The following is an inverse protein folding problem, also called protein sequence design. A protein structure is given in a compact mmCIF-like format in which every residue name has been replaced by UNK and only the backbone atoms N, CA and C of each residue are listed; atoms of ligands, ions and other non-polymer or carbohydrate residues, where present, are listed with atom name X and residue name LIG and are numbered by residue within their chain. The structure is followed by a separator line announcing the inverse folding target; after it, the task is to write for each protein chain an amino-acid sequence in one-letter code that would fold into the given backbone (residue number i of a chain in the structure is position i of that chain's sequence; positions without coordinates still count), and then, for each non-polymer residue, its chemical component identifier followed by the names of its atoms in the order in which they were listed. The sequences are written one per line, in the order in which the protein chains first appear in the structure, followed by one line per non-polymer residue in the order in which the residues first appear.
data_IF_633808757907
#
_entry.id   IF_633808757907
#
_cell.length_a   1.000
_cell.length_b   1.000
_cell.length_c   1.000
_cell.angle_alpha   90.00
_cell.angle_beta   90.00
_cell.angle_gamma   90.00
#
_symmetry.space_group_name_H-M   'P 1'
#
loop_
_entity.id
_entity.type
_entity.pdbx_description
1 polymer ?
#
# COMPACT_ATOMS: atom_id res chain seq x y z
N UNK A 1 9.25 -17.12 37.35
CA UNK A 1 8.55 -16.05 36.55
C UNK A 1 7.62 -16.55 35.75
N UNK A 2 6.48 -16.75 36.35
CA UNK A 2 5.25 -17.25 35.25
C UNK A 2 4.64 -17.02 34.60
N UNK A 3 5.21 -17.19 32.92
CA UNK A 3 4.32 -16.88 31.94
C UNK A 3 3.06 -16.65 32.02
N UNK A 4 3.09 -15.31 31.61
CA UNK A 4 1.10 -14.64 31.90
C UNK A 4 0.71 -15.22 30.43
N UNK A 5 -0.35 -15.91 30.99
CA UNK A 5 -1.14 -16.81 29.01
C UNK A 5 -2.35 -15.63 29.42
N UNK A 6 -2.31 -15.12 28.30
CA UNK A 6 -3.78 -14.37 28.09
C UNK A 6 -5.16 -15.13 28.17
N UNK A 7 -5.25 -15.73 28.72
CA UNK A 7 -6.42 -17.21 28.09
C UNK A 7 -7.58 -16.13 28.89
N UNK A 8 -7.76 -15.62 29.88
CA UNK A 8 -8.74 -15.49 30.41
C UNK A 8 -9.32 -14.09 30.09
N UNK A 9 -10.20 -13.39 30.35
CA UNK A 9 -10.58 -11.74 30.26
C UNK A 9 -10.00 -10.86 31.38
N UNK A 10 -9.66 -11.45 32.37
CA UNK A 10 -9.31 -11.26 33.51
C UNK A 10 -7.81 -10.77 33.45
N UNK A 11 -7.18 -11.62 32.93
CA UNK A 11 -5.38 -11.27 32.86
C UNK A 11 -5.43 -10.57 31.49
N UNK A 12 -6.03 -10.79 30.30
CA UNK A 12 -6.52 -9.59 29.78
C UNK A 12 -6.81 -7.74 29.79
N UNK A 13 -7.03 -7.83 30.94
CA UNK A 13 -7.55 -6.71 31.66
C UNK A 13 -6.56 -6.16 32.63
N UNK A 14 -6.23 -6.88 33.40
CA UNK A 14 -5.27 -7.05 34.48
C UNK A 14 -3.92 -5.98 33.63
N UNK A 15 -3.07 -7.35 32.14
CA UNK A 15 -2.65 -6.66 31.80
C UNK A 15 -3.10 -4.67 31.10
N UNK A 16 -3.98 -4.60 30.61
CA UNK A 16 -4.10 -3.14 29.69
C UNK A 16 -4.12 -2.24 31.48
N UNK A 17 -4.36 -2.91 32.42
CA UNK A 17 -4.78 -1.43 33.17
C UNK A 17 -3.39 -1.16 33.49
N UNK A 18 -2.15 -2.12 33.63
CA UNK A 18 -0.78 -1.71 33.82
C UNK A 18 -0.10 -1.50 32.34
N UNK A 19 -0.65 -1.46 31.24
CA UNK A 19 -0.24 -0.44 30.16
C UNK A 19 -1.06 1.17 30.08
N UNK A 20 -1.85 1.27 31.35
CA UNK A 20 -2.40 2.60 31.07
C UNK A 20 -3.99 2.92 30.20
N UNK A 21 -4.33 1.45 30.20
CA UNK A 21 -5.59 1.42 29.26
C UNK A 21 -6.47 0.96 30.12
N UNK A 22 -8.10 1.12 29.71
CA UNK A 22 -8.91 1.02 30.05
C UNK A 22 -9.36 -0.85 30.29
N UNK A 23 -10.24 -0.95 31.31
CA UNK A 23 -10.77 -2.57 31.32
C UNK A 23 -11.98 -2.44 30.27
N UNK A 24 -11.54 -3.77 29.44
CA UNK A 24 -12.59 -4.54 28.47
C UNK A 24 -13.99 -4.82 29.08
N UNK A 25 -15.08 -4.55 28.83
CA UNK A 25 -15.95 -6.14 28.88
C UNK A 25 -16.25 -6.98 28.38
N UNK A 26 -17.36 -8.11 28.48
CA UNK A 26 -17.47 -9.37 27.65
C UNK A 26 -17.70 -9.25 26.28
N UNK A 27 -18.21 -7.97 26.07
CA UNK A 27 -19.12 -8.09 25.15
C UNK A 27 -18.26 -6.60 24.17
N UNK A 28 -17.26 -6.13 24.76
CA UNK A 28 -16.36 -5.44 23.57
C UNK A 28 -15.06 -6.39 23.39
N UNK A 29 -14.62 -6.89 24.14
CA UNK A 29 -13.62 -8.16 23.80
C UNK A 29 -14.46 -9.50 22.89
N UNK A 30 -15.48 -9.24 22.87
CA UNK A 30 -16.19 -10.00 21.68
C UNK A 30 -16.23 -9.59 20.16
N UNK A 31 -16.23 -7.71 20.43
CA UNK A 31 -16.71 -7.04 19.29
C UNK A 31 -14.44 -6.46 18.94
N UNK A 32 -14.16 -6.72 19.82
CA UNK A 32 -12.47 -6.49 19.89
C UNK A 32 -12.27 -8.37 18.66
N UNK A 33 -12.70 -9.35 19.13
CA UNK A 33 -12.18 -10.95 18.45
C UNK A 33 -12.63 -10.52 16.77
N UNK A 34 -13.96 -9.68 16.32
CA UNK A 34 -14.52 -9.49 15.01
C UNK A 34 -13.34 -8.52 14.45
N UNK A 35 -12.48 -7.41 14.88
CA UNK A 35 -12.23 -6.84 14.20
C UNK A 35 -10.63 -7.00 14.51
N UNK A 36 -10.07 -8.51 15.10
CA UNK A 36 -8.70 -8.54 15.12
C UNK A 36 -8.83 -10.13 16.03
N UNK A 37 -7.99 -10.95 15.09
CA UNK A 37 -7.29 -12.04 15.71
C UNK A 37 -6.87 -12.04 17.26
N UNK A 38 -6.78 -13.18 17.69
CA UNK A 38 -7.12 -13.58 19.52
C UNK A 38 -4.93 -13.34 19.39
N UNK A 39 -4.58 -13.80 18.37
CA UNK A 39 -2.95 -14.10 18.34
C UNK A 39 -3.00 -12.71 18.27
N UNK A 40 -3.16 -11.56 17.49
CA UNK A 40 -2.48 -10.51 17.74
C UNK A 40 -2.79 -9.31 18.62
N UNK A 41 -3.41 -9.67 19.03
CA UNK A 41 -4.58 -8.51 20.65
C UNK A 41 -3.32 -9.35 21.49
N UNK A 42 -3.20 -10.76 21.86
CA UNK A 42 -2.37 -11.38 23.06
C UNK A 42 -0.93 -10.80 22.48
N UNK A 43 -0.20 -10.55 21.29
CA UNK A 43 1.06 -10.29 20.91
C UNK A 43 0.89 -8.79 21.39
N UNK A 44 -0.06 -7.83 20.72
CA UNK A 44 0.29 -6.89 21.43
C UNK A 44 0.08 -6.44 22.82
N UNK A 45 -0.49 -7.39 23.41
CA UNK A 45 -0.51 -7.12 25.17
C UNK A 45 0.60 -7.37 25.73
N UNK A 46 1.87 -8.36 24.84
CA UNK A 46 2.84 -8.56 25.15
C UNK A 46 4.00 -7.55 25.21
N UNK A 47 4.23 -6.88 23.33
CA UNK A 47 4.92 -6.44 23.13
C UNK A 47 4.73 -4.96 23.34
N UNK A 48 3.47 -4.20 24.03
CA UNK A 48 3.35 -2.94 24.56
C UNK A 48 3.90 -2.11 25.26
N UNK A 49 4.61 -2.38 26.00
CA UNK A 49 5.90 -2.26 26.59
C UNK A 49 6.91 -1.59 26.42
N UNK A 50 7.42 -2.39 25.64
CA UNK A 50 9.13 -2.24 24.33
C UNK A 50 8.25 -1.49 22.54
N UNK A 51 6.99 -1.66 22.37
CA UNK A 51 6.81 -1.65 21.06
C UNK A 51 5.86 -0.74 20.88
N UNK A 52 5.84 0.54 20.54
CA UNK A 52 5.07 2.10 20.18
C UNK A 52 4.06 1.67 19.28
N UNK A 53 4.09 0.44 18.66
CA UNK A 53 3.17 0.33 17.75
C UNK A 53 2.43 -0.84 18.37
N UNK A 54 2.64 -1.67 18.71
CA UNK A 54 1.67 -2.39 19.39
C UNK A 54 1.26 -1.92 20.93
N UNK A 55 1.60 -0.70 21.32
CA UNK A 55 0.76 0.46 22.17
C UNK A 55 -0.17 1.08 21.28
N UNK A 56 0.21 1.40 20.37
CA UNK A 56 -0.86 2.38 18.84
C UNK A 56 -2.31 1.70 18.76
N UNK A 57 -1.66 0.39 18.47
CA UNK A 57 -2.74 -0.71 18.34
C UNK A 57 -3.74 -0.98 19.22
N UNK A 58 -3.27 -1.10 20.44
CA UNK A 58 -4.06 -1.42 22.39
C UNK A 58 -4.85 -0.01 21.95
N UNK A 59 -4.72 1.26 22.07
CA UNK A 59 -5.07 2.36 22.22
C UNK A 59 -6.25 2.69 21.03
N UNK A 60 -6.07 2.46 19.97
CA UNK A 60 -7.22 2.31 18.91
C UNK A 60 -7.99 0.91 19.20
N UNK A 61 -7.91 0.23 19.71
CA UNK A 61 -8.68 -0.86 19.76
C UNK A 61 -9.93 -0.49 20.84
N UNK A 62 -8.92 0.12 21.83
CA UNK A 62 -9.76 0.32 23.59
C UNK A 62 -9.83 2.09 23.45
N UNK A 63 -10.45 2.58 23.01
CA UNK A 63 -11.10 3.88 23.26
C UNK A 63 -10.91 4.60 24.47
N UNK A 64 -10.20 5.28 24.90
CA UNK A 64 -10.68 5.91 26.58
C UNK A 64 -11.60 6.69 26.23
N UNK A 65 -12.82 6.68 27.38
CA UNK A 65 -13.72 7.88 27.42
C UNK A 65 -13.29 8.40 27.45
N UNK A 66 -14.09 9.52 26.33
CA UNK A 66 -14.46 10.93 26.39
C UNK A 66 -15.56 11.42 27.13
N UNK A 67 -14.99 11.80 28.26
CA UNK A 67 -16.17 12.70 29.34
C UNK A 67 -16.59 13.85 27.98
N UNK A 68 -18.05 14.04 28.54
CA UNK A 68 -18.77 15.04 27.55
C UNK A 68 -17.74 16.53 28.04
N UNK A 69 -17.84 17.22 26.90
CA UNK A 69 -18.20 18.81 26.55
C UNK A 69 -17.97 19.15 25.27
N UNK A 70 -18.67 19.87 24.24
CA UNK A 70 -19.26 21.09 23.30
C UNK A 70 -18.17 21.36 22.57
N UNK A 71 -18.23 21.50 21.22
CA UNK A 71 -18.22 21.56 20.14
C UNK A 71 -19.29 22.94 19.97
N UNK A 72 -19.12 24.01 19.63
CA UNK A 72 -20.39 25.02 18.42
C UNK A 72 -20.35 24.93 17.35
N UNK A 73 -20.88 24.61 16.83
CA UNK A 73 -21.32 24.59 15.07
C UNK A 73 -20.94 26.39 14.88
N UNK A 74 -20.37 26.68 13.72
CA UNK A 74 -20.81 27.60 12.95
C UNK A 74 -20.92 27.32 11.47
N UNK A 75 -21.84 27.70 10.93
CA UNK A 75 -22.49 28.44 9.87
C UNK A 75 -22.28 29.25 9.15
N UNK A 76 -22.10 29.26 8.22
CA UNK A 76 -22.04 31.08 7.37
C UNK A 76 -22.85 31.20 6.70
N UNK A 77 -23.95 31.63 7.28
CA UNK A 77 -25.40 32.66 6.77
C UNK A 77 -25.21 33.35 5.73
N UNK A 78 -26.09 33.31 4.76
CA UNK A 78 -26.35 34.08 3.35
C UNK A 78 -27.42 34.80 3.22
N UNK A 79 -27.60 36.61 3.41
CA UNK A 79 -28.62 37.53 2.84
C UNK A 79 -28.30 38.59 2.47
N UNK A 80 -28.00 39.64 1.86
CA UNK A 80 -28.95 40.47 0.98
C UNK A 80 -28.33 41.77 1.26
N UNK A 81 -28.32 42.65 0.41
CA UNK A 81 -29.07 43.05 -0.63
C UNK A 81 -28.38 44.59 -1.51
N UNK A 82 -27.87 45.00 -2.53
CA UNK A 82 -29.21 45.92 -3.06
C UNK A 82 -28.29 47.14 -4.34
N UNK A 83 -28.71 47.49 -5.22
CA UNK A 83 -29.49 47.60 -6.02
C UNK A 83 -29.19 48.28 -7.68
N UNK A 84 -29.75 47.79 -8.92
CA UNK A 84 -30.13 48.56 -10.17
C UNK A 84 -29.18 49.61 -11.01
N UNK A 85 -28.53 49.25 -12.27
CA UNK A 85 -29.75 49.56 -13.13
C UNK A 85 -30.06 49.13 -14.74
N UNK A 86 -30.50 49.33 -15.25
CA UNK A 86 -31.19 48.60 -16.57
C UNK A 86 -30.52 49.70 -17.97
N UNK A 87 -30.05 48.76 -19.23
CA UNK A 87 -30.47 49.38 -20.43
C UNK A 87 -29.81 48.38 -21.49
N UNK A 88 -31.00 48.57 -22.71
CA UNK A 88 -31.49 47.45 -23.63
C UNK A 88 -30.86 48.32 -25.13
N UNK A 89 -30.39 46.86 -26.31
CA UNK A 89 -30.74 47.06 -27.18
C UNK A 89 -30.19 46.10 -28.51
N UNK A 90 -31.17 45.21 -29.07
CA UNK A 90 -31.29 44.94 -30.70
C UNK A 90 -29.84 43.97 -30.83
N UNK A 91 -30.91 42.95 -31.46
CA UNK A 91 -30.59 41.54 -32.22
C UNK A 91 -30.12 42.24 -33.55
N UNK A 92 -29.18 41.05 -35.01
CA UNK A 92 -29.66 39.60 -35.04
C UNK A 92 -28.57 38.88 -35.58
N UNK A 93 -28.95 37.51 -35.16
CA UNK A 93 -28.74 36.36 -36.06
C UNK A 93 -27.57 35.81 -36.82
N UNK A 94 -27.13 34.82 -36.50
CA UNK A 94 -26.83 33.45 -37.72
C UNK A 94 -26.89 32.21 -37.24
N UNK A 95 -27.69 31.87 -37.31
CA UNK A 95 -28.30 30.37 -37.24
C UNK A 95 -27.02 29.19 -38.46
N UNK A 96 -26.84 28.36 -37.57
CA UNK A 96 -26.09 26.73 -38.12
C UNK A 96 -27.12 25.80 -37.67
N UNK A 97 -27.50 24.99 -37.96
CA UNK A 97 -28.70 23.68 -37.80
C UNK A 97 -27.59 22.43 -38.62
N UNK A 98 -27.56 21.34 -37.34
CA UNK A 98 -26.99 20.33 -37.63
C UNK A 98 -27.25 19.07 -36.50
N UNK A 99 -28.51 18.44 -37.18
CA UNK A 99 -29.12 17.20 -36.00
C UNK A 99 -27.96 16.62 -35.58
N UNK A 100 -28.73 16.09 -34.27
CA UNK A 100 -28.63 15.08 -33.80
C UNK A 100 -29.45 14.04 -33.51
N UNK A 101 -29.35 12.71 -33.98
CA UNK A 101 -30.47 11.93 -33.48
C UNK A 101 -31.04 11.77 -32.05
N UNK A 102 -31.97 10.85 -31.66
CA UNK A 102 -32.22 10.71 -29.99
C UNK A 102 -31.48 8.94 -29.37
N UNK A 103 -31.67 9.75 -27.87
CA UNK A 103 -31.19 8.45 -27.10
C UNK A 103 -31.65 7.52 -26.84
N UNK A 104 -30.71 6.26 -27.66
CA UNK A 104 -31.14 4.75 -27.51
C UNK A 104 -30.97 4.50 -25.42
N UNK A 105 -31.97 4.12 -24.77
CA UNK A 105 -31.37 3.75 -23.54
C UNK A 105 -30.24 2.72 -23.46
N UNK A 106 -28.88 2.71 -22.93
CA UNK A 106 -27.78 2.06 -22.54
C UNK A 106 -27.92 1.63 -21.21
N UNK A 107 -28.58 0.12 -20.29
CA UNK A 107 -28.10 -0.10 -19.46
C UNK A 107 -26.46 0.58 -18.84
N UNK A 108 -26.33 1.31 -17.83
CA UNK A 108 -25.62 1.32 -17.18
C UNK A 108 -24.83 -0.46 -16.55
N UNK A 109 -24.12 -1.05 -16.93
CA UNK A 109 -23.06 -1.82 -16.24
C UNK A 109 -22.64 -1.24 -15.10
N UNK A 110 -22.79 -1.65 -14.10
CA UNK A 110 -22.07 -1.49 -12.78
C UNK A 110 -21.14 -2.65 -12.96
N UNK A 111 -19.95 -1.93 -12.87
CA UNK A 111 -18.41 -2.86 -12.57
C UNK A 111 -19.29 -3.08 -11.00
N UNK A 112 -18.72 -4.14 -10.59
CA UNK A 112 -19.00 -4.74 -9.14
C UNK A 112 -17.65 -4.22 -8.36
N UNK A 113 -17.91 -3.82 -7.21
CA UNK A 113 -17.49 -2.89 -6.44
C UNK A 113 -15.92 -4.34 -6.33
N UNK A 114 -14.77 -3.71 -6.07
CA UNK A 114 -13.46 -4.54 -5.52
C UNK A 114 -14.07 -4.47 -3.96
N UNK A 115 -13.45 -5.29 -3.31
CA UNK A 115 -13.29 -5.42 -1.83
C UNK A 115 -12.76 -4.67 -1.64
N UNK A 116 -12.75 -3.54 -0.77
CA UNK A 116 -11.70 -2.44 0.20
C UNK A 116 -11.26 -3.19 1.24
N UNK A 117 -10.39 -3.78 0.67
CA UNK A 117 -9.13 -4.32 1.95
C UNK A 117 -9.02 -3.46 2.96
N UNK A 118 -9.23 -3.62 4.30
CA UNK A 118 -8.94 -3.43 5.44
C UNK A 118 -8.06 -2.12 5.62
N UNK A 119 -8.47 -0.75 5.31
CA UNK A 119 -8.04 0.45 5.61
C UNK A 119 -6.95 0.14 6.80
N UNK A 120 -5.59 -0.18 6.80
CA UNK A 120 -5.11 0.20 7.86
C UNK A 120 -4.40 1.80 8.07
N UNK A 121 -4.74 2.21 9.10
CA UNK A 121 -4.73 3.49 9.32
C UNK A 121 -3.67 4.22 8.51
N UNK A 122 -3.55 5.34 7.80
CA UNK A 122 -3.14 6.65 7.71
C UNK A 122 -1.42 6.35 7.51
N UNK A 123 -1.51 5.55 7.21
CA UNK A 123 0.37 5.32 6.56
C UNK A 123 0.16 5.63 4.85
N UNK A 124 0.60 6.68 4.36
CA UNK A 124 0.30 6.63 3.09
C UNK A 124 1.43 5.51 1.98
N UNK A 125 0.81 4.55 2.69
CA UNK A 125 1.83 3.35 1.69
C UNK A 125 1.99 3.11 0.43
N UNK A 126 2.57 4.22 -0.51
CA UNK A 126 2.58 4.45 -2.03
C UNK A 126 2.98 2.79 -2.08
N UNK A 127 1.64 2.29 -3.35
CA UNK A 127 1.91 1.32 -3.97
C UNK A 127 1.14 1.26 -5.08
N UNK A 128 1.70 0.43 -6.39
CA UNK A 128 1.68 0.41 -7.59
C UNK A 128 1.19 -1.06 -7.86
N UNK A 129 0.20 -1.72 -8.41
CA UNK A 129 -0.30 -2.63 -9.11
C UNK A 129 0.12 -3.16 -10.54
N UNK A 130 0.62 -4.13 -10.76
CA UNK A 130 1.16 -4.53 -12.55
C UNK A 130 0.16 -6.24 -12.59
N UNK A 131 -0.70 -5.79 -13.70
CA UNK A 131 -2.12 -7.22 -13.96
C UNK A 131 -1.34 -7.56 -15.12
N UNK A 132 -1.18 -8.97 -14.94
CA UNK A 132 -1.29 -10.07 -16.20
C UNK A 132 -2.33 -11.22 -16.48
N UNK A 133 -2.17 -11.95 -16.99
CA UNK A 133 -3.80 -12.50 -17.27
C UNK A 133 -3.30 -14.04 -16.22
N UNK A 134 -2.41 -14.27 -16.08
CA UNK A 134 -1.86 -15.83 -14.89
C UNK A 134 -1.32 -15.14 -13.65
N UNK A 135 -1.36 -14.08 -13.51
CA UNK A 135 -0.48 -13.57 -11.78
C UNK A 135 -0.99 -11.92 -12.02
N UNK A 136 -0.63 -11.37 -10.74
CA UNK A 136 -0.44 -9.97 -10.77
C UNK A 136 0.31 -9.76 -9.75
N UNK A 137 1.54 -8.52 -9.96
CA UNK A 137 2.30 -8.13 -8.76
C UNK A 137 2.06 -6.51 -8.14
N UNK A 138 2.10 -6.47 -6.62
CA UNK A 138 2.19 -5.23 -6.23
C UNK A 138 3.61 -4.52 -5.73
N UNK A 139 4.09 -3.43 -6.14
CA UNK A 139 4.78 -2.49 -5.74
C UNK A 139 4.79 -1.64 -4.49
N UNK A 140 5.27 -2.33 -3.33
CA UNK A 140 4.88 -0.95 -1.70
C UNK A 140 6.44 -0.45 -1.33
N UNK A 141 6.01 1.07 -1.16
CA UNK A 141 6.77 1.28 -0.10
C UNK A 141 6.94 0.44 1.14
N UNK A 142 8.04 -0.01 1.80
CA UNK A 142 8.50 -0.97 2.74
C UNK A 142 9.26 -0.27 3.65
N UNK A 143 9.34 -0.69 4.64
CA UNK A 143 10.61 -1.12 5.98
C UNK A 143 11.07 -1.95 6.52
N UNK A 144 12.34 -1.96 6.63
CA UNK A 144 13.17 -3.22 7.19
C UNK A 144 12.78 -3.06 8.77
N UNK A 145 12.59 -4.21 9.83
CA UNK A 145 12.30 -4.16 11.34
C UNK A 145 13.15 -2.83 11.96
N UNK A 146 14.39 -2.61 11.24
CA UNK A 146 14.92 -1.52 11.81
C UNK A 146 15.01 0.18 10.90
N UNK A 147 13.57 0.20 10.49
CA UNK A 147 12.94 1.19 10.23
C UNK A 147 13.91 1.63 8.86
N UNK A 148 14.91 0.97 7.88
CA UNK A 148 15.19 1.30 6.61
C UNK A 148 14.52 0.77 5.72
N UNK A 149 14.08 2.27 4.99
CA UNK A 149 13.19 2.39 4.13
C UNK A 149 13.49 1.74 2.80
N UNK A 150 12.94 0.61 2.15
CA UNK A 150 12.71 -0.30 1.80
C UNK A 150 11.48 -0.44 0.36
N UNK A 151 11.77 -1.67 -0.57
CA UNK A 151 10.15 -2.11 -1.50
C UNK A 151 10.43 -3.61 -1.16
N UNK A 152 8.97 -3.77 -1.38
CA UNK A 152 7.74 -5.08 -1.17
C UNK A 152 7.57 -5.63 -2.53
N UNK A 153 8.01 -6.29 -3.14
CA UNK A 153 7.29 -6.66 -4.02
C UNK A 153 6.48 -8.23 -3.60
N UNK A 154 5.25 -8.35 -3.99
CA UNK A 154 4.07 -9.28 -3.85
C UNK A 154 3.77 -9.79 -5.01
N UNK A 155 3.39 -11.05 -5.16
CA UNK A 155 3.17 -11.89 -6.46
C UNK A 155 1.58 -12.71 -6.06
N UNK A 156 0.55 -12.66 -6.56
CA UNK A 156 -0.25 -13.44 -6.52
C UNK A 156 -0.78 -14.01 -7.92
N UNK A 157 -1.49 -15.38 -7.70
CA UNK A 157 -1.73 -16.12 -8.96
C UNK A 157 -3.38 -15.68 -9.15
N UNK A 158 -3.50 -15.59 -10.69
CA UNK A 158 -5.11 -15.66 -10.93
C UNK A 158 -5.42 -16.73 -10.65
N UNK A 159 -6.88 -16.49 -10.09
CA UNK A 159 -7.53 -17.38 -9.81
C UNK A 159 -9.30 -16.72 -10.07
N UNK A 160 -9.05 -16.37 -11.05
CA UNK A 160 -10.32 -16.15 -12.44
C UNK A 160 -10.17 -14.54 -12.87
N UNK A 161 -10.88 -14.36 -14.22
CA UNK A 161 -10.78 -13.17 -14.92
C UNK A 161 -10.71 -11.84 -13.85
N UNK A 162 -9.57 -11.47 -13.97
CA UNK A 162 -8.73 -9.88 -13.32
C UNK A 162 -9.18 -10.49 -11.54
N UNK A 163 -8.83 -11.65 -11.72
CA UNK A 163 -8.92 -11.67 -9.90
C UNK A 163 -7.88 -12.64 -9.52
N UNK A 164 -7.42 -12.18 -8.19
CA UNK A 164 -6.10 -12.73 -8.20
C UNK A 164 -6.30 -13.02 -6.51
N UNK A 165 -5.30 -14.32 -6.45
CA UNK A 165 -5.50 -15.14 -4.63
C UNK A 165 -4.15 -14.20 -3.92
N UNK A 166 -4.33 -13.29 -3.64
CA UNK A 166 -4.13 -12.11 -2.47
C UNK A 166 -3.61 -13.33 -0.88
N UNK A 167 -4.25 -13.71 -0.60
CA UNK A 167 -4.02 -14.20 0.56
C UNK A 167 -2.78 -15.56 0.27
N UNK A 168 -2.66 -16.13 -0.94
CA UNK A 168 -1.51 -17.31 -1.12
C UNK A 168 -0.47 -16.66 -2.08
N UNK A 169 -0.46 -15.51 -1.76
CA UNK A 169 0.33 -14.19 -2.08
C UNK A 169 2.24 -14.92 -1.70
N UNK A 170 3.27 -14.49 -2.72
CA UNK A 170 4.57 -14.56 -2.71
C UNK A 170 4.75 -13.32 -2.47
N UNK A 171 5.78 -13.36 -1.02
CA UNK A 171 6.04 -11.68 -0.67
C UNK A 171 7.64 -11.84 -0.73
N UNK A 172 8.60 -11.30 -1.02
CA UNK A 172 10.05 -10.55 -0.80
C UNK A 172 10.18 -9.24 -0.62
N UNK A 173 11.06 -9.12 0.04
CA UNK A 173 11.66 -7.68 0.65
C UNK A 173 13.01 -7.34 0.03
N UNK A 174 13.35 -6.09 -0.60
CA UNK A 174 14.38 -5.83 -1.34
C UNK A 174 15.34 -5.74 -0.47
N UNK A 175 16.85 -5.69 -0.54
CA UNK A 175 17.69 -5.71 -0.08
C UNK A 175 18.32 -4.53 -0.25
N UNK A 176 19.52 -3.16 0.49
CA UNK A 176 19.91 -2.45 -0.08
C UNK A 176 20.31 -2.43 -1.52
N UNK A 177 21.11 -3.77 -1.70
CA UNK A 177 21.98 -3.60 -2.63
C UNK A 177 21.29 -4.02 -3.88
N UNK A 178 19.88 -4.71 -3.87
CA UNK A 178 18.84 -5.23 -4.99
C UNK A 178 18.42 -3.64 -5.34
N UNK A 179 17.76 -2.59 -4.20
CA UNK A 179 17.48 -1.50 -4.74
C UNK A 179 18.50 -0.73 -6.34
N UNK A 180 19.55 -0.68 -5.43
CA UNK A 180 20.46 0.05 -6.31
C UNK A 180 20.60 -0.76 -7.56
N UNK A 181 20.57 -2.39 -7.85
CA UNK A 181 20.32 -2.95 -8.59
C UNK A 181 18.57 -2.64 -10.00
N UNK A 182 17.74 -2.76 -8.96
CA UNK A 182 16.58 -2.85 -9.37
C UNK A 182 16.38 -0.90 -9.97
N UNK A 183 17.06 -0.06 -9.75
CA UNK A 183 17.01 1.41 -10.58
C UNK A 183 17.52 1.27 -11.93
N UNK A 184 19.15 0.67 -11.83
CA UNK A 184 19.88 0.31 -12.86
C UNK A 184 19.36 -0.10 -14.29
N UNK A 185 18.55 -1.22 -13.21
CA UNK A 185 18.03 -2.53 -14.51
C UNK A 185 16.54 -1.72 -14.84
N UNK A 186 15.81 -0.78 -14.47
CA UNK A 186 14.82 0.01 -14.96
C UNK A 186 14.71 1.01 -15.48
N UNK A 187 16.27 1.80 -15.64
CA UNK A 187 16.53 2.51 -16.01
C UNK A 187 17.66 2.41 -17.67
N UNK A 188 17.51 0.99 -17.88
CA UNK A 188 18.52 0.37 -18.74
C UNK A 188 19.90 0.14 -18.92
N UNK A 189 20.53 0.70 -17.63
CA UNK A 189 21.77 0.37 -17.27
C UNK A 189 22.01 -1.37 -17.49
N UNK A 190 21.40 -1.88 -16.49
CA UNK A 190 21.35 -3.23 -16.64
C UNK A 190 19.69 -3.94 -17.33
N UNK A 191 20.20 -4.79 -18.17
CA UNK A 191 19.45 -6.11 -18.59
C UNK A 191 18.51 -6.50 -18.06
N UNK A 192 19.30 -7.13 -16.91
CA UNK A 192 18.73 -7.86 -16.00
C UNK A 192 18.58 -7.74 -14.58
N UNK A 193 18.18 -7.92 -13.01
CA UNK A 193 18.63 -8.33 -11.75
C UNK A 193 17.59 -9.50 -11.79
N UNK A 194 18.28 -10.11 -10.75
CA UNK A 194 17.74 -11.01 -9.66
C UNK A 194 18.00 -11.40 -8.77
N UNK A 195 17.19 -11.29 -7.74
CA UNK A 195 17.46 -11.31 -6.27
C UNK A 195 16.80 -12.94 -5.80
N UNK A 196 18.33 -13.69 -5.06
CA UNK A 196 17.78 -15.39 -4.48
C UNK A 196 18.01 -15.06 -3.43
N UNK A 197 17.95 -16.33 -2.76
CA UNK A 197 17.36 -16.47 -1.38
C UNK A 197 17.31 -15.95 -0.01
N UNK A 198 15.97 -15.18 -0.88
CA UNK A 198 15.15 -14.64 0.26
C UNK A 198 13.94 -15.66 1.22
N UNK A 199 14.23 -15.41 2.36
CA UNK A 199 13.63 -16.18 3.21
C UNK A 199 14.14 -16.56 4.35
N UNK A 200 13.59 -17.51 5.31
CA UNK A 200 14.14 -18.48 6.19
C UNK A 200 13.81 -19.67 6.38
N UNK A 201 15.27 -20.65 6.66
CA UNK A 201 14.21 -22.06 6.39
C UNK A 201 14.22 -22.48 5.42
N UNK A 202 13.05 -23.33 5.32
CA UNK A 202 11.97 -23.71 4.13
C UNK A 202 12.07 -23.12 3.13
N UNK A 203 11.82 -21.33 3.29
CA UNK A 203 11.48 -20.37 2.62
C UNK A 203 13.02 -19.57 1.69
N UNK A 204 13.85 -20.34 1.94
CA UNK A 204 14.85 -19.60 1.33
C UNK A 204 15.01 -19.40 -0.01
N UNK A 205 14.31 -20.48 -1.12
CA UNK A 205 14.36 -20.28 -2.28
C UNK A 205 13.36 -19.23 -2.80
N UNK A 206 12.87 -17.98 -2.31
CA UNK A 206 12.13 -17.24 -2.46
C UNK A 206 12.94 -16.09 -3.35
N UNK A 207 12.67 -15.87 -4.25
CA UNK A 207 13.82 -14.46 -5.30
C UNK A 207 12.51 -13.96 -6.37
N UNK A 208 13.44 -13.00 -6.74
CA UNK A 208 12.67 -12.56 -8.17
C UNK A 208 13.21 -11.90 -9.19
N UNK A 209 13.15 -11.96 -10.32
CA UNK A 209 13.61 -11.27 -11.51
C UNK A 209 13.31 -10.70 -12.69
N UNK A 210 13.87 -9.27 -12.82
CA UNK A 210 13.13 -8.17 -13.60
C UNK A 210 14.16 -8.37 -14.92
N UNK A 211 13.76 -8.55 -16.08
CA UNK A 211 14.41 -8.42 -17.21
C UNK A 211 13.83 -6.96 -18.06
N UNK A 212 15.15 -6.79 -18.41
CA UNK A 212 14.15 -5.59 -19.31
C UNK A 212 14.23 -6.31 -20.84
N UNK A 213 13.39 -6.74 -21.76
CA UNK A 213 12.70 -7.11 -23.01
C UNK A 213 12.94 -6.07 -24.33
N UNK A 214 13.25 -4.88 -24.03
CA UNK A 214 13.10 -3.86 -24.71
C UNK A 214 11.64 -3.04 -25.06
N UNK A 215 10.89 -3.59 -25.19
CA UNK A 215 9.47 -2.96 -25.37
C UNK A 215 8.97 -3.34 -23.87
N UNK A 216 9.31 -3.79 -23.24
CA UNK A 216 8.98 -3.94 -21.61
C UNK A 216 9.79 -5.06 -20.73
N UNK A 217 9.33 -4.62 -19.71
CA UNK A 217 10.19 -5.54 -18.66
C UNK A 217 9.60 -6.85 -18.34
N UNK A 218 10.07 -7.69 -17.96
CA UNK A 218 9.64 -8.85 -17.59
C UNK A 218 9.84 -8.89 -16.08
N UNK A 219 9.04 -8.75 -15.38
CA UNK A 219 9.30 -9.35 -14.19
C UNK A 219 8.84 -10.56 -13.28
N UNK A 220 9.15 -11.49 -12.74
CA UNK A 220 8.85 -12.31 -11.96
C UNK A 220 9.06 -12.10 -10.68
N UNK A 221 8.91 -12.73 -9.77
CA UNK A 221 8.61 -12.99 -8.19
C UNK A 221 8.26 -14.81 -8.35
N UNK A 222 9.35 -15.69 -7.01
CA UNK A 222 8.79 -17.08 -6.80
C UNK A 222 9.61 -17.39 -5.64
N UNK A 223 8.76 -18.51 -5.26
CA UNK A 223 9.49 -19.28 -3.85
C UNK A 223 9.10 -20.85 -3.95
N UNK A 224 10.11 -21.25 -3.21
CA UNK A 224 9.45 -23.04 -2.89
C UNK A 224 8.25 -23.53 -2.85
N UNK A 225 7.66 -24.30 -3.40
CA UNK A 225 6.52 -24.97 -3.21
C UNK A 225 4.97 -23.81 -3.58
N UNK A 226 5.62 -22.77 -3.38
CA UNK A 226 4.41 -21.45 -4.34
C UNK A 226 4.32 -21.11 -5.93
N UNK A 227 5.92 -21.18 -6.64
CA UNK A 227 5.96 -21.69 -7.92
C UNK A 227 6.18 -19.92 -8.28
N UNK A 228 5.87 -19.90 -9.27
CA UNK A 228 6.44 -18.41 -9.73
C UNK A 228 4.93 -17.84 -9.87
N UNK A 229 4.84 -16.17 -10.13
CA UNK A 229 4.28 -15.21 -10.46
C UNK A 229 5.20 -14.55 -11.26
N UNK A 230 4.54 -14.12 -12.77
CA UNK A 230 4.98 -13.96 -13.70
C UNK A 230 4.04 -12.82 -14.92
N UNK A 231 4.51 -11.15 -14.50
CA UNK A 231 3.74 -10.54 -15.38
C UNK A 231 4.37 -9.65 -16.28
N UNK A 232 4.27 -9.49 -17.75
CA UNK A 232 4.81 -7.98 -18.56
C UNK A 232 4.56 -6.87 -17.59
N UNK A 233 5.38 -5.98 -17.25
CA UNK A 233 5.45 -4.36 -16.82
C UNK A 233 5.37 -4.04 -18.16
N UNK A 234 4.85 -3.05 -18.21
CA UNK A 234 4.87 -1.62 -19.49
C UNK A 234 5.57 -0.61 -19.25
N UNK A 235 6.42 0.22 -19.99
CA UNK A 235 6.63 1.31 -19.73
C UNK A 235 5.91 2.20 -18.67
N UNK A 236 4.85 2.47 -18.49
CA UNK A 236 4.22 3.35 -18.02
C UNK A 236 3.81 2.97 -16.21
N UNK A 237 3.89 1.44 -15.95
CA UNK A 237 4.13 1.09 -15.01
C UNK A 237 5.49 0.64 -14.49
N UNK A 238 6.66 1.13 -15.60
CA UNK A 238 8.31 0.96 -14.47
C UNK A 238 7.99 2.33 -13.97
N UNK A 239 7.93 3.28 -15.31
CA UNK A 239 7.96 4.62 -14.61
C UNK A 239 7.55 5.12 -13.17
N UNK A 240 6.31 4.79 -13.05
CA UNK A 240 5.39 4.72 -11.48
C UNK A 240 6.71 4.15 -10.45
N UNK A 241 6.93 2.21 -10.83
CA UNK A 241 7.14 1.54 -10.12
C UNK A 241 8.93 2.42 -9.85
N UNK A 242 9.63 2.86 -10.58
CA UNK A 242 10.73 3.47 -10.56
C UNK A 242 10.72 4.65 -9.44
N UNK A 243 9.35 5.63 -9.89
CA UNK A 243 9.27 6.33 -8.74
C UNK A 243 9.16 6.09 -7.96
N UNK A 244 8.25 4.99 -7.38
CA UNK A 244 8.76 4.52 -6.15
C UNK A 244 9.63 4.13 -5.32
N UNK A 245 10.27 3.64 -6.09
CA UNK A 245 12.06 2.83 -5.84
C UNK A 245 13.06 3.86 -5.34
N UNK A 246 12.60 4.73 -6.36
CA UNK A 246 13.48 6.30 -5.89
C UNK A 246 13.27 7.16 -4.60
N UNK A 247 11.64 7.39 -4.58
CA UNK A 247 10.88 7.53 -3.19
C UNK A 247 12.00 7.10 -2.04
N UNK A 248 11.50 5.82 -1.95
CA UNK A 248 12.31 4.76 -0.87
C UNK A 248 13.82 5.39 -0.47
N UNK A 249 14.28 4.98 -1.42
CA UNK A 249 16.32 5.22 -1.47
C UNK A 249 16.29 7.02 -1.14
N UNK A 250 15.82 7.65 -1.44
CA UNK A 250 15.64 9.14 -0.93
C UNK A 250 15.58 9.27 0.57
N UNK A 251 14.81 8.66 0.92
CA UNK A 251 14.04 8.49 2.63
C UNK A 251 15.28 8.20 3.83
N UNK A 252 16.77 7.21 2.74
CA UNK A 252 17.40 7.06 3.28
C UNK A 252 18.63 7.92 3.35
N UNK A 253 18.62 8.95 2.19
CA UNK A 253 19.34 9.48 1.59
C UNK A 253 18.95 10.92 1.33
N UNK A 254 18.34 11.73 1.83
CA UNK A 254 17.79 13.18 1.73
C UNK A 254 18.64 13.66 0.86
N UNK A 255 19.77 13.90 0.75
CA UNK A 255 20.72 14.73 0.30
C UNK A 255 20.99 14.45 -0.76
N UNK A 256 20.47 12.96 -1.76
CA UNK A 256 20.76 12.63 -2.92
C UNK A 256 19.78 13.40 -3.65
N UNK A 257 19.56 14.13 -4.98
CA UNK A 257 18.29 13.89 -5.92
C UNK A 257 18.10 12.50 -6.58
N UNK A 258 17.06 12.34 -6.93
CA UNK A 258 17.04 10.85 -8.25
C UNK A 258 17.66 11.11 -9.09
N UNK A 259 18.04 12.09 -9.84
CA UNK A 259 19.43 11.82 -10.90
C UNK A 259 20.39 11.54 -10.44
N UNK A 260 21.23 11.70 -9.50
CA UNK A 260 22.38 11.68 -8.62
C UNK A 260 22.14 10.05 -8.38
N UNK A 261 20.79 9.19 -7.96
CA UNK A 261 20.73 8.07 -7.45
C UNK A 261 20.39 7.14 -9.08
N UNK A 262 20.08 7.54 -10.11
CA UNK A 262 20.08 6.59 -11.06
C UNK A 262 21.76 7.09 -11.15
N UNK A 263 22.40 8.05 -11.70
CA UNK A 263 23.77 7.97 -12.04
C UNK A 263 24.57 7.04 -11.64
N UNK A 264 24.47 7.15 -9.79
CA UNK A 264 25.52 6.61 -9.26
C UNK A 264 24.87 5.32 -9.41
N UNK A 265 23.72 4.46 -9.45
CA UNK A 265 23.29 3.04 -9.28
C UNK A 265 23.93 2.79 -11.11
N UNK A 266 23.78 3.16 -12.06
CA UNK A 266 24.46 3.01 -13.54
C UNK A 266 25.57 2.60 -13.30
N UNK A 267 26.41 3.78 -12.86
CA UNK A 267 27.92 3.74 -12.20
C UNK A 267 28.09 2.68 -11.73
N UNK A 268 27.61 1.96 -10.61
CA UNK A 268 28.57 1.33 -9.51
C UNK A 268 28.03 0.10 -10.78
N UNK A 269 26.88 -0.45 -11.15
CA UNK A 269 26.46 -1.83 -11.66
C UNK A 269 27.47 -2.26 -12.78
N UNK A 270 27.75 -0.90 -13.58
CA UNK A 270 28.60 -1.18 -14.66
C UNK A 270 29.94 -1.55 -14.38
N UNK A 271 30.43 -1.82 -12.68
CA UNK A 271 31.52 -2.61 -12.52
C UNK A 271 31.34 -4.29 -12.51
N UNK A 272 29.84 -4.11 -12.21
CA UNK A 272 29.49 -5.73 -12.25
C UNK A 272 29.24 -6.63 -13.56
N UNK A 273 29.73 -5.88 -14.59
CA UNK A 273 29.39 -6.62 -16.21
C UNK A 273 30.65 -7.33 -15.97
N UNK A 274 31.66 -7.85 -15.30
CA UNK A 274 32.91 -8.85 -15.66
C UNK A 274 32.25 -10.58 -15.93
#
# INVERSE_FOLDING_TARGET
MNAVKYETLSEVNERLVELGLQKISPQQAAEIQKAAPKSRLVQALREASSNTGAMNFLRRLIPANQGSQNAPQTAPAANQSGPQQRQSSSQPARAHQGNNPPASNRPQNQAPAQPQGERRGDKDYTSHHVYGGKAALTWSADETRNGEPTIRLEGAKSIGERQYDWSNKIAVQFTRDELTCAVATLTGALPKMEGKNHGVGDQTGKGFEIVDQGTNFFVKVFAPNAGVCAVPMTPEDAFTVTSIILKQMRKGKPWLSGQDLIMLAARTVGRMKK
#
